data_IF_435093298574
#
_entry.id   IF_435093298574
#
_cell.length_a   1.000
_cell.length_b   1.000
_cell.length_c   1.000
_cell.angle_alpha   90.00
_cell.angle_beta   90.00
_cell.angle_gamma   90.00
#
_symmetry.space_group_name_H-M   'P 1'
#
loop_
_entity.id
_entity.type
_entity.pdbx_description
1 polymer ?
#
# COMPACT_ATOMS: atom_id res chain seq x y z
N UNK A 1 -11.98 51.64 47.26
CA UNK A 1 -12.11 51.32 46.51
C UNK A 1 -10.98 50.32 45.66
N UNK A 2 -10.80 48.57 45.67
CA UNK A 2 -10.11 47.76 45.03
C UNK A 2 -10.70 47.76 43.87
N UNK A 3 -9.91 47.97 42.74
CA UNK A 3 -10.23 47.63 41.49
C UNK A 3 -9.45 45.99 41.23
N UNK A 4 -10.60 45.08 41.44
CA UNK A 4 -10.12 43.68 40.78
C UNK A 4 -9.61 43.88 39.00
N UNK A 5 -8.67 43.06 38.51
CA UNK A 5 -8.17 43.61 37.28
C UNK A 5 -8.34 41.49 37.05
N UNK A 6 -9.72 41.61 36.35
CA UNK A 6 -9.82 39.93 35.66
C UNK A 6 -9.35 39.85 34.56
N UNK A 7 -7.92 39.24 34.60
CA UNK A 7 -7.10 38.73 33.49
C UNK A 7 -7.55 37.80 32.57
N UNK A 8 -8.39 38.22 31.68
CA UNK A 8 -9.02 36.58 30.85
C UNK A 8 -7.85 36.33 30.28
N UNK A 9 -7.31 35.21 30.08
CA UNK A 9 -6.46 34.38 29.57
C UNK A 9 -6.87 33.79 28.60
N UNK A 10 -7.45 34.22 27.62
CA UNK A 10 -7.74 33.64 26.40
C UNK A 10 -6.79 32.52 25.67
N UNK A 11 -6.71 30.82 26.09
CA UNK A 11 -6.72 29.84 25.53
C UNK A 11 -6.09 29.54 24.42
N UNK A 12 -5.49 30.04 23.47
CA UNK A 12 -5.71 29.98 22.32
C UNK A 12 -5.34 28.23 21.90
N UNK A 13 -6.23 27.64 21.54
CA UNK A 13 -6.34 25.47 21.97
C UNK A 13 -5.86 25.79 19.99
N UNK A 14 -4.30 25.99 19.20
CA UNK A 14 -4.78 26.11 18.34
C UNK A 14 -4.16 24.75 17.67
N UNK A 15 -5.93 24.16 17.12
CA UNK A 15 -5.67 23.13 16.74
C UNK A 15 -5.00 22.96 15.15
N UNK A 16 -4.32 22.42 15.71
CA UNK A 16 -2.94 22.15 14.15
C UNK A 16 -4.11 20.65 13.47
N UNK A 17 -4.64 21.27 12.82
CA UNK A 17 -5.10 20.46 11.13
C UNK A 17 -3.73 19.93 10.67
N UNK A 18 -3.39 18.36 10.90
CA UNK A 18 -2.88 17.68 10.13
C UNK A 18 -3.98 17.69 8.84
N UNK A 19 -3.29 18.22 7.79
CA UNK A 19 -3.82 18.40 6.36
C UNK A 19 -3.12 16.80 5.93
N UNK A 20 -3.79 15.59 6.09
CA UNK A 20 -3.44 15.03 5.55
C UNK A 20 -3.02 14.86 4.07
N UNK A 21 -1.56 14.78 3.27
CA UNK A 21 -1.08 14.99 2.26
C UNK A 21 -2.12 13.98 1.63
N UNK A 22 -2.27 14.92 -0.21
CA UNK A 22 -2.93 13.92 -0.64
C UNK A 22 -3.28 12.43 -1.06
N UNK A 23 -1.82 12.31 -0.77
CA UNK A 23 -1.05 10.83 -1.52
C UNK A 23 -1.39 9.82 0.29
N UNK A 24 -1.78 10.07 1.24
CA UNK A 24 -2.22 9.60 2.49
C UNK A 24 -3.57 9.04 2.37
N UNK A 25 -4.13 9.61 1.11
CA UNK A 25 -5.72 8.57 0.80
C UNK A 25 -4.95 7.13 0.24
N UNK A 26 -3.93 6.47 -0.39
CA UNK A 26 -3.82 4.99 -0.38
C UNK A 26 -3.73 4.41 0.48
N UNK A 27 -3.08 5.01 1.92
CA UNK A 27 -2.72 3.96 2.97
C UNK A 27 -4.40 3.63 3.69
N UNK A 28 -3.66 2.26 3.35
CA UNK A 28 -5.40 1.19 4.26
C UNK A 28 -5.61 -0.39 3.49
N UNK A 29 -6.32 -0.65 3.67
CA UNK A 29 -6.77 -2.41 3.69
C UNK A 29 -7.28 -2.42 2.13
N UNK A 30 -6.89 -3.63 1.60
CA UNK A 30 -7.02 -3.71 0.07
C UNK A 30 -7.53 -5.05 -0.27
N UNK A 31 -8.78 -5.16 -0.73
CA UNK A 31 -9.18 -6.61 -1.00
C UNK A 31 -8.84 -6.85 -2.61
N UNK A 32 -8.21 -8.11 -2.93
CA UNK A 32 -7.40 -8.59 -4.16
C UNK A 32 -7.92 -9.68 -5.08
N UNK A 33 -8.46 -9.76 -5.91
CA UNK A 33 -8.69 -11.14 -6.64
C UNK A 33 -7.57 -10.88 -7.96
N UNK A 34 -6.76 -11.84 -8.05
CA UNK A 34 -6.24 -12.47 -8.78
C UNK A 34 -6.80 -13.35 -10.05
N UNK A 35 -7.22 -12.64 -11.30
CA UNK A 35 -8.32 -13.48 -12.33
C UNK A 35 -7.69 -14.11 -13.08
N UNK A 36 -6.46 -14.66 -13.23
CA UNK A 36 -5.99 -16.00 -13.70
C UNK A 36 -6.28 -16.93 -12.50
N UNK A 37 -5.28 -16.84 -11.93
CA UNK A 37 -5.29 -18.07 -10.89
C UNK A 37 -6.67 -17.95 -9.71
N UNK A 38 -7.46 -16.91 -9.51
CA UNK A 38 -8.23 -16.79 -8.28
C UNK A 38 -8.06 -16.85 -7.22
N UNK A 39 -7.21 -16.61 -7.16
CA UNK A 39 -6.09 -16.23 -5.55
C UNK A 39 -7.10 -14.91 -4.87
N UNK A 40 -7.19 -15.09 -3.89
CA UNK A 40 -7.70 -14.11 -2.88
C UNK A 40 -6.60 -13.85 -2.09
N UNK A 41 -6.57 -12.04 -1.43
CA UNK A 41 -5.80 -11.54 -0.88
C UNK A 41 -5.83 -10.40 0.21
N UNK A 42 -6.05 -10.08 0.91
CA UNK A 42 -5.68 -8.23 1.70
C UNK A 42 -4.32 -7.97 1.69
N UNK A 43 -4.34 -6.55 1.32
CA UNK A 43 -3.12 -5.92 1.57
C UNK A 43 -3.05 -4.68 1.97
N UNK A 44 -2.24 -4.51 3.12
CA UNK A 44 -2.03 -3.03 3.98
C UNK A 44 -1.13 -2.84 3.46
N UNK A 45 -1.54 -1.26 2.77
CA UNK A 45 -0.52 -0.13 2.35
C UNK A 45 -0.35 1.16 3.77
N UNK A 46 0.83 1.45 3.93
CA UNK A 46 1.23 2.44 4.69
C UNK A 46 2.38 3.06 4.31
N UNK A 47 2.31 4.09 5.06
CA UNK A 47 3.64 4.96 4.65
C UNK A 47 4.91 4.77 5.59
N UNK A 48 6.07 4.70 4.94
CA UNK A 48 7.54 4.49 5.89
C UNK A 48 7.44 5.98 6.66
N UNK A 49 8.80 5.78 7.26
CA UNK A 49 9.02 6.77 8.41
C UNK A 49 9.75 7.64 6.74
N UNK A 50 10.31 7.47 5.83
CA UNK A 50 10.91 8.46 5.04
C UNK A 50 10.20 8.96 3.92
N UNK A 51 8.66 8.99 4.28
CA UNK A 51 7.92 8.99 3.73
C UNK A 51 7.23 8.33 2.36
N UNK A 52 7.74 7.34 1.95
CA UNK A 52 7.30 6.64 0.90
C UNK A 52 6.25 5.80 1.00
N UNK A 53 5.47 5.04 0.49
CA UNK A 53 4.35 4.37 0.35
C UNK A 53 4.77 2.69 0.23
N UNK A 54 4.83 2.06 0.79
CA UNK A 54 4.74 0.71 0.73
C UNK A 54 3.07 -0.43 1.00
N UNK A 55 3.18 -1.43 0.40
CA UNK A 55 2.07 -2.26 0.87
C UNK A 55 2.86 -3.79 1.17
N UNK A 56 1.97 -4.31 1.73
CA UNK A 56 2.05 -6.01 2.38
C UNK A 56 1.33 -6.64 2.38
N UNK A 57 1.05 -8.04 2.16
CA UNK A 57 0.41 -9.16 2.53
C UNK A 57 -0.28 -9.63 3.43
N UNK A 58 -1.09 -9.12 4.12
CA UNK A 58 -1.58 -9.47 5.51
C UNK A 58 -2.68 -10.36 5.84
N UNK A 59 -3.42 -10.95 4.63
CA UNK A 59 -4.16 -12.34 4.70
C UNK A 59 -3.88 -12.84 2.91
N UNK A 60 -4.22 -14.48 2.99
CA UNK A 60 -4.27 -14.78 1.99
C UNK A 60 -5.29 -15.97 2.56
N UNK A 61 -6.50 -16.35 0.99
CA UNK A 61 -7.39 -17.17 1.12
C UNK A 61 -6.57 -18.48 1.60
N UNK A 62 -5.49 -19.00 1.08
CA UNK A 62 -5.06 -19.88 1.15
C UNK A 62 -3.24 -20.08 1.58
N UNK A 63 -3.32 -19.65 2.59
CA UNK A 63 -1.57 -19.86 2.93
C UNK A 63 -0.75 -20.48 3.21
N UNK A 64 -1.67 -22.12 3.41
CA UNK A 64 -1.01 -23.18 3.33
C UNK A 64 -0.91 -23.91 2.47
N UNK A 65 -0.04 -24.71 2.38
CA UNK A 65 -0.26 -25.97 1.37
C UNK A 65 -1.04 -26.91 2.07
N UNK A 66 -1.85 -27.95 0.98
CA UNK A 66 -2.74 -29.21 1.31
C UNK A 66 -2.22 -29.79 3.02
N UNK A 67 -0.62 -30.28 3.09
CA UNK A 67 -0.56 -30.57 4.09
C UNK A 67 -0.84 -29.83 5.34
N UNK A 68 -1.37 -28.73 5.04
CA UNK A 68 -1.03 -27.63 6.43
C UNK A 68 -0.20 -27.01 6.82
N UNK A 69 1.22 -27.60 5.93
CA UNK A 69 2.74 -26.67 6.53
C UNK A 69 2.48 -25.33 5.57
N UNK A 70 3.33 -24.00 6.00
CA UNK A 70 2.73 -22.77 5.57
C UNK A 70 3.61 -22.96 4.02
N UNK A 71 3.00 -21.74 3.30
CA UNK A 71 3.59 -21.67 2.10
C UNK A 71 4.97 -20.11 2.45
N UNK A 72 5.68 -19.99 1.74
CA UNK A 72 6.89 -19.35 1.97
C UNK A 72 7.38 -18.97 0.34
N UNK A 73 7.97 -17.51 0.27
CA UNK A 73 8.31 -16.77 -0.71
C UNK A 73 9.37 -17.34 -1.27
N UNK A 74 9.77 -18.94 -1.67
CA UNK A 74 10.89 -19.33 -2.14
C UNK A 74 10.98 -18.97 -3.49
N UNK A 75 10.36 -18.36 -4.20
CA UNK A 75 11.22 -17.70 -5.49
C UNK A 75 11.37 -15.97 -5.35
N UNK A 76 11.67 -16.17 -4.06
CA UNK A 76 12.20 -14.46 -3.97
C UNK A 76 13.06 -14.22 -4.77
N UNK A 77 14.08 -13.56 -5.60
CA UNK A 77 15.38 -13.21 -6.31
C UNK A 77 16.91 -13.38 -4.67
N UNK A 78 15.92 -12.66 -3.72
CA UNK A 78 16.56 -12.59 -2.42
C UNK A 78 16.59 -13.48 -1.60
N UNK A 79 17.71 -14.34 -1.55
CA UNK A 79 17.74 -15.44 -1.00
C UNK A 79 17.35 -15.56 0.59
N UNK A 80 17.72 -14.24 1.18
CA UNK A 80 17.08 -13.96 2.83
C UNK A 80 15.82 -13.73 2.76
N UNK A 81 14.90 -13.15 1.93
CA UNK A 81 13.37 -13.25 2.03
C UNK A 81 12.38 -14.54 1.66
N UNK A 82 13.41 -15.85 1.19
CA UNK A 82 12.84 -16.73 0.86
C UNK A 82 12.46 -17.94 2.17
N UNK A 83 12.42 -17.10 3.14
CA UNK A 83 11.52 -18.09 4.42
C UNK A 83 10.77 -17.04 4.92
N UNK A 84 10.35 -16.16 4.12
CA UNK A 84 9.16 -15.29 4.59
C UNK A 84 8.43 -15.83 4.50
N UNK A 85 7.01 -16.00 4.97
CA UNK A 85 5.39 -16.59 5.03
C UNK A 85 4.61 -15.85 3.67
N UNK A 86 4.12 -16.37 2.66
CA UNK A 86 3.87 -16.03 1.87
C UNK A 86 2.46 -14.91 2.53
N UNK A 87 1.94 -14.93 3.35
CA UNK A 87 0.91 -14.09 3.93
C UNK A 87 1.46 -12.76 4.82
N UNK A 88 3.12 -12.38 4.47
CA UNK A 88 3.61 -11.33 5.43
C UNK A 88 4.83 -11.15 4.19
N UNK A 89 4.64 -11.34 2.64
CA UNK A 89 5.27 -11.02 1.81
C UNK A 89 5.33 -8.86 1.65
N UNK A 90 6.24 -8.35 1.71
CA UNK A 90 5.66 -6.98 1.10
C UNK A 90 6.18 -6.66 -0.47
N UNK A 91 4.51 -6.51 -1.04
CA UNK A 91 3.98 -6.70 -2.52
C UNK A 91 4.92 -4.82 -3.49
N UNK A 92 4.43 -3.89 -2.79
CA UNK A 92 4.45 -2.51 -3.09
C UNK A 92 6.20 -1.59 -2.29
N UNK A 93 6.59 -1.08 -2.99
CA UNK A 93 7.82 -0.84 -2.54
C UNK A 93 8.38 0.50 -3.17
N UNK A 94 8.36 1.65 -2.60
CA UNK A 94 9.56 2.96 -2.84
C UNK A 94 8.33 4.02 -3.41
N UNK A 95 7.34 3.86 -3.27
CA UNK A 95 5.84 4.77 -3.55
C UNK A 95 6.11 6.36 -3.62
N UNK A 96 6.09 7.49 -4.36
CA UNK A 96 5.92 8.43 -3.92
C UNK A 96 4.69 9.13 -4.68
N UNK A 97 3.87 10.19 -4.23
CA UNK A 97 2.56 10.69 -4.21
C UNK A 97 3.32 11.89 -5.57
N UNK A 98 2.59 11.78 -6.77
CA UNK A 98 2.25 12.85 -7.52
C UNK A 98 1.51 13.66 -7.58
N UNK A 99 0.74 14.66 -7.24
CA UNK A 99 -0.04 15.85 -7.05
C UNK A 99 -0.64 16.06 -8.07
N UNK A 100 0.34 16.15 -9.49
CA UNK A 100 -0.02 16.87 -10.65
C UNK A 100 -1.04 15.69 -11.13
N UNK A 101 -0.67 14.36 -11.38
CA UNK A 101 -1.37 13.29 -12.07
C UNK A 101 -2.13 12.32 -10.92
N UNK A 102 -2.69 13.00 -9.88
CA UNK A 102 -3.06 12.40 -8.70
C UNK A 102 -2.58 10.80 -8.59
N UNK A 103 -1.56 10.34 -8.60
CA UNK A 103 -1.00 8.72 -8.61
C UNK A 103 0.18 8.93 -8.04
N UNK A 104 0.49 7.34 -7.74
CA UNK A 104 1.98 7.45 -6.53
C UNK A 104 2.07 6.19 -8.22
N UNK A 105 3.68 7.00 -7.86
CA UNK A 105 4.85 6.22 -8.84
C UNK A 105 6.42 6.36 -8.45
N UNK A 106 7.11 5.93 -9.51
CA UNK A 106 8.64 5.87 -9.12
C UNK A 106 8.90 4.65 -7.91
N UNK A 107 7.73 3.43 -7.86
CA UNK A 107 7.44 2.23 -6.87
C UNK A 107 7.37 1.24 -7.88
N UNK A 108 7.64 0.29 -7.18
CA UNK A 108 7.51 -1.58 -7.77
C UNK A 108 6.57 -2.22 -7.24
N UNK A 109 6.29 -3.43 -7.78
CA UNK A 109 5.13 -4.64 -7.67
C UNK A 109 5.98 -5.50 -7.83
N UNK A 110 5.99 -6.55 -6.76
CA UNK A 110 6.60 -7.67 -6.73
C UNK A 110 5.82 -9.02 -6.67
N UNK A 111 5.46 -9.70 -7.49
CA UNK A 111 4.82 -11.16 -8.01
C UNK A 111 5.75 -12.16 -7.16
N UNK A 112 5.44 -12.95 -6.62
CA UNK A 112 5.96 -14.13 -5.45
C UNK A 112 5.49 -15.66 -6.27
N UNK A 113 4.84 -15.31 -7.00
CA UNK A 113 4.47 -16.49 -7.69
C UNK A 113 5.36 -16.62 -8.97
N UNK A 114 5.87 -15.62 -9.53
CA UNK A 114 6.49 -15.70 -10.71
C UNK A 114 8.18 -15.26 -9.93
N UNK A 115 8.41 -15.17 -8.94
CA UNK A 115 10.00 -13.85 -8.54
C UNK A 115 10.20 -12.66 -9.10
N UNK A 116 9.07 -12.26 -9.48
CA UNK A 116 9.67 -10.68 -10.50
C UNK A 116 8.97 -9.86 -9.77
N UNK A 117 10.04 -8.63 -10.01
CA UNK A 117 10.05 -7.35 -9.94
C UNK A 117 9.19 -6.66 -11.03
N UNK A 118 8.20 -5.92 -11.05
CA UNK A 118 8.09 -5.05 -11.87
C UNK A 118 7.47 -3.12 -11.52
N UNK A 119 8.26 -2.57 -12.67
CA UNK A 119 8.21 -0.75 -11.94
C UNK A 119 6.24 -1.05 -12.40
N UNK A 120 5.93 -0.10 -11.28
CA UNK A 120 4.51 0.51 -10.95
C UNK A 120 3.62 1.49 -10.86
N UNK A 121 2.93 1.64 -11.42
CA UNK A 121 1.48 2.96 -11.14
C UNK A 121 0.48 2.50 -10.47
N UNK A 122 0.30 3.63 -9.03
CA UNK A 122 -0.88 3.03 -8.78
C UNK A 122 -1.89 4.22 -9.14
N UNK A 123 -3.43 4.57 -8.87
CA UNK A 123 -3.99 5.66 -9.52
C UNK A 123 -5.91 5.08 -9.34
N UNK A 124 -6.30 5.73 -8.29
CA UNK A 124 -7.61 5.82 -7.71
C UNK A 124 -8.49 6.02 -9.42
N UNK A 125 -9.24 5.00 -9.84
CA UNK A 125 -10.34 5.36 -10.32
C UNK A 125 -11.88 5.58 -9.86
N UNK A 126 -12.30 5.48 -8.44
CA UNK A 126 -12.82 5.67 -7.80
C UNK A 126 -12.70 5.45 -6.13
N UNK A 127 -13.28 6.51 -5.30
CA UNK A 127 -12.95 6.17 -3.56
C UNK A 127 -12.47 4.60 -3.17
N UNK A 128 -12.97 3.87 -3.84
CA UNK A 128 -12.77 2.40 -3.56
C UNK A 128 -11.92 1.33 -4.70
N UNK A 129 -11.72 2.06 -5.64
CA UNK A 129 -11.23 1.19 -6.50
C UNK A 129 -9.78 1.42 -7.31
N UNK A 130 -8.81 0.75 -6.81
CA UNK A 130 -7.56 1.49 -6.70
C UNK A 130 -6.79 0.37 -8.33
N UNK A 131 -6.30 1.15 -9.27
CA UNK A 131 -6.00 1.16 -10.36
C UNK A 131 -4.10 0.99 -10.17
N UNK A 132 -4.37 -0.75 -10.20
CA UNK A 132 -2.10 -1.13 -10.01
C UNK A 132 -1.96 -1.47 -11.46
N UNK A 133 -1.03 -1.12 -11.96
CA UNK A 133 -0.65 -1.13 -13.78
C UNK A 133 0.94 -1.84 -13.00
N UNK A 134 1.35 -2.96 -13.47
CA UNK A 134 3.12 -2.90 -13.32
C UNK A 134 3.42 -3.16 -14.65
N UNK A 135 4.21 -2.67 -15.10
CA UNK A 135 4.88 -2.63 -16.62
C UNK A 135 6.24 -2.97 -16.47
N UNK A 136 6.97 -3.76 -17.62
CA UNK A 136 8.54 -3.64 -17.78
C UNK A 136 9.06 -2.45 -18.84
N UNK A 137 10.18 -1.66 -19.00
CA UNK A 137 10.31 -0.50 -19.75
C UNK A 137 9.22 0.69 -19.84
N UNK A 138 8.23 0.28 -20.81
CA UNK A 138 7.58 1.62 -21.23
C UNK A 138 6.43 1.10 -20.41
N UNK A 139 5.20 1.96 -20.22
CA UNK A 139 3.80 1.88 -19.37
C UNK A 139 3.17 1.23 -20.41
N UNK A 140 3.09 1.52 -21.85
CA UNK A 140 2.20 0.61 -22.90
C UNK A 140 2.40 -0.76 -22.44
N UNK A 141 3.71 -1.60 -22.21
CA UNK A 141 3.37 -2.84 -21.90
C UNK A 141 3.42 -3.18 -20.23
N UNK A 142 2.67 -4.00 -20.37
CA UNK A 142 2.45 -4.32 -18.80
C UNK A 142 0.51 -5.05 -18.51
N UNK A 143 0.62 -4.94 -17.25
CA UNK A 143 -0.61 -5.67 -16.59
C UNK A 143 -1.52 -4.74 -15.76
N UNK A 144 -2.68 -4.77 -16.19
CA UNK A 144 -3.19 -3.73 -15.24
C UNK A 144 -4.48 -4.96 -14.32
N UNK A 145 -4.61 -4.03 -12.76
CA UNK A 145 -5.56 -4.84 -11.70
C UNK A 145 -5.82 -4.00 -10.94
N UNK A 146 -6.92 -3.97 -10.44
CA UNK A 146 -8.10 -3.70 -9.65
C UNK A 146 -8.08 -4.06 -8.09
N UNK A 147 -7.49 -3.47 -7.67
CA UNK A 147 -7.87 -3.53 -5.92
C UNK A 147 -8.80 -2.60 -5.43
N UNK A 148 -9.86 -3.25 -4.73
CA UNK A 148 -10.60 -3.03 -3.78
C UNK A 148 -9.92 -2.68 -2.30
N UNK A 149 -10.32 -1.01 -2.26
CA UNK A 149 -9.89 -0.27 -0.59
C UNK A 149 -11.47 -0.86 0.33
N UNK A 150 -10.98 -1.30 1.10
CA UNK A 150 -12.37 -1.75 2.15
C UNK A 150 -12.12 -0.69 3.12
N UNK A 151 -13.55 -0.72 3.87
CA UNK A 151 -13.78 0.26 4.53
C UNK A 151 -12.72 0.10 6.01
#
# INVERSE_FOLDING_TARGET
MKKVFILLLSLFVSAQLFSQSGGDQLIGKYYVIKEDTKSESRIQIYKTSDGKYEGKIIWLKYPNHPDGTPKYDTKNPNPDLRKVKSDQVVLLRNFTYDDKNKEWSGGTIYDPEEGKTYKCILKFESPTKLKVRGYIGFSLIGKTMYWTKES
#
